data_IF_360925154186
#
_entry.id   IF_360925154186
#
_cell.length_a   1.000
_cell.length_b   1.000
_cell.length_c   1.000
_cell.angle_alpha   90.00
_cell.angle_beta   90.00
_cell.angle_gamma   90.00
#
_symmetry.space_group_name_H-M   'P 1'
#
loop_
_entity.id
_entity.type
_entity.pdbx_description
1 polymer ?
#
# COMPACT_ATOMS: atom_id res chain seq x y z
N UNK A 1 -10.87 -41.06 -37.68
CA UNK A 1 -9.92 -40.43 -36.90
C UNK A 1 -10.10 -39.09 -36.42
N UNK A 2 -11.23 -38.61 -35.63
CA UNK A 2 -11.64 -37.45 -35.51
C UNK A 2 -11.86 -37.26 -33.81
N UNK A 3 -11.80 -38.37 -32.77
CA UNK A 3 -11.86 -38.63 -31.14
C UNK A 3 -10.65 -38.00 -30.76
N UNK A 4 -9.44 -37.68 -31.78
CA UNK A 4 -8.01 -37.21 -31.29
C UNK A 4 -7.92 -36.22 -30.81
N UNK A 5 -8.71 -35.49 -31.61
CA UNK A 5 -8.72 -33.56 -32.10
C UNK A 5 -9.61 -32.93 -30.50
N UNK A 6 -10.62 -33.64 -30.67
CA UNK A 6 -11.47 -32.73 -29.55
C UNK A 6 -11.06 -33.26 -27.83
N UNK A 7 -10.02 -34.08 -27.63
CA UNK A 7 -9.22 -34.60 -26.35
C UNK A 7 -8.45 -33.42 -26.02
N UNK A 8 -7.57 -33.18 -27.15
CA UNK A 8 -6.51 -32.35 -27.29
C UNK A 8 -7.02 -30.62 -26.98
N UNK A 9 -8.19 -30.36 -27.58
CA UNK A 9 -9.20 -29.12 -27.41
C UNK A 9 -8.70 -28.76 -25.62
N UNK A 10 -10.07 -29.91 -25.35
CA UNK A 10 -10.42 -29.92 -24.02
C UNK A 10 -9.19 -29.87 -23.14
N UNK A 11 -7.99 -30.16 -23.05
CA UNK A 11 -6.84 -30.19 -22.04
C UNK A 11 -6.03 -29.14 -22.28
N UNK A 12 -5.96 -28.60 -23.57
CA UNK A 12 -5.32 -26.96 -23.16
C UNK A 12 -6.58 -26.15 -22.66
N UNK A 13 -7.91 -26.25 -22.99
CA UNK A 13 -9.09 -25.12 -22.23
C UNK A 13 -8.86 -25.32 -20.52
N UNK A 14 -8.48 -26.50 -20.30
CA UNK A 14 -8.21 -26.90 -18.42
C UNK A 14 -6.64 -26.63 -18.25
N UNK A 15 -5.73 -26.50 -19.24
CA UNK A 15 -4.87 -25.60 -18.51
C UNK A 15 -4.81 -24.58 -18.73
N UNK A 16 -5.53 -23.78 -19.50
CA UNK A 16 -5.66 -22.34 -19.40
C UNK A 16 -6.46 -21.21 -18.05
N UNK A 17 -7.22 -22.52 -17.62
CA UNK A 17 -8.00 -22.18 -16.58
C UNK A 17 -7.38 -21.76 -14.83
N UNK A 18 -6.28 -22.83 -15.21
CA UNK A 18 -5.62 -22.86 -14.15
C UNK A 18 -4.28 -22.02 -13.28
N UNK A 19 -4.51 -21.29 -14.62
CA UNK A 19 -3.21 -19.79 -14.28
C UNK A 19 -4.07 -18.68 -13.86
N UNK A 20 -5.38 -18.63 -13.44
CA UNK A 20 -6.21 -17.63 -12.68
C UNK A 20 -6.30 -17.59 -11.24
N UNK A 21 -5.57 -18.62 -10.59
CA UNK A 21 -5.36 -19.01 -9.14
C UNK A 21 -4.09 -18.43 -8.99
N UNK A 22 -3.30 -17.49 -9.31
CA UNK A 22 -2.37 -16.62 -8.34
C UNK A 22 -2.70 -15.96 -7.37
N UNK A 23 -2.90 -16.91 -6.12
CA UNK A 23 -3.63 -16.27 -5.09
C UNK A 23 -1.91 -14.84 -4.53
N UNK A 24 -3.06 -14.17 -4.09
CA UNK A 24 -1.94 -12.87 -3.61
C UNK A 24 -0.98 -13.23 -3.02
N UNK A 25 0.31 -13.60 -2.86
CA UNK A 25 1.74 -13.73 -2.00
C UNK A 25 1.58 -12.57 -1.62
N UNK A 26 1.88 -12.52 -0.43
CA UNK A 26 2.10 -11.07 0.41
C UNK A 26 3.82 -11.25 0.09
N UNK A 27 4.57 -10.85 -0.11
CA UNK A 27 6.64 -10.93 -0.21
C UNK A 27 6.66 -9.60 0.38
N UNK A 28 7.71 -10.39 1.61
CA UNK A 28 8.56 -9.19 2.25
C UNK A 28 9.63 -8.42 1.58
N UNK A 29 9.31 -7.19 1.91
CA UNK A 29 10.60 -6.43 1.75
C UNK A 29 11.80 -5.63 2.34
N UNK A 30 11.35 -5.74 3.45
CA UNK A 30 12.38 -5.67 4.46
C UNK A 30 12.06 -5.06 5.60
N UNK A 31 12.84 -4.55 6.30
CA UNK A 31 12.59 -3.72 7.46
C UNK A 31 12.20 -2.45 7.64
N UNK A 32 11.57 -1.50 8.43
CA UNK A 32 10.71 -0.12 7.95
C UNK A 32 12.81 0.97 8.42
N UNK A 33 13.44 0.12 8.94
CA UNK A 33 14.83 0.76 8.97
C UNK A 33 15.82 0.54 7.85
N UNK A 34 15.46 -0.35 6.91
CA UNK A 34 16.26 -0.55 5.95
C UNK A 34 15.25 -0.22 4.44
N UNK A 35 14.43 0.16 4.70
CA UNK A 35 13.58 0.63 3.40
C UNK A 35 13.61 1.54 2.66
N UNK A 36 14.20 2.38 3.09
CA UNK A 36 14.85 3.43 2.04
C UNK A 36 15.60 3.20 0.73
N UNK A 37 16.36 1.88 0.52
CA UNK A 37 16.66 1.75 -0.64
C UNK A 37 16.28 0.57 -1.27
N UNK A 38 14.84 0.00 -0.77
CA UNK A 38 14.05 -1.11 -1.54
C UNK A 38 13.31 -0.65 -3.05
N UNK A 39 13.98 -1.22 -3.99
CA UNK A 39 12.93 -1.19 -5.64
C UNK A 39 11.55 -1.05 -5.01
N UNK A 40 10.91 0.07 -5.83
CA UNK A 40 9.53 0.13 -5.61
C UNK A 40 9.27 -0.89 -6.73
N UNK A 41 8.11 -2.06 -6.24
CA UNK A 41 7.46 -3.18 -6.88
C UNK A 41 7.13 -2.63 -8.10
N UNK A 42 7.00 -3.86 -9.31
CA UNK A 42 6.33 -3.95 -10.15
C UNK A 42 4.80 -3.26 -10.14
N UNK A 43 4.05 -2.11 -10.95
CA UNK A 43 2.66 -1.83 -10.58
C UNK A 43 2.72 -0.85 -9.78
N UNK A 44 3.13 -0.31 -8.86
CA UNK A 44 3.37 0.16 -7.98
C UNK A 44 3.70 1.76 -8.68
N UNK A 45 2.75 2.85 -7.94
CA UNK A 45 3.53 4.18 -8.11
C UNK A 45 3.72 4.76 -7.14
N UNK A 46 3.75 4.84 -5.96
CA UNK A 46 4.68 5.35 -4.34
C UNK A 46 5.64 3.85 -4.22
N UNK A 47 7.33 4.82 -3.67
CA UNK A 47 7.85 3.71 -3.35
C UNK A 47 7.66 3.04 -1.90
N UNK A 48 8.49 1.90 -1.48
CA UNK A 48 8.12 1.34 -0.18
C UNK A 48 8.43 2.82 0.92
N UNK A 49 9.50 3.26 0.50
CA UNK A 49 9.90 4.90 1.38
C UNK A 49 8.45 5.71 1.65
N UNK A 50 8.14 5.95 0.68
CA UNK A 50 7.22 6.94 0.33
C UNK A 50 5.63 6.03 1.31
N UNK A 51 5.55 5.08 1.61
CA UNK A 51 4.62 4.25 2.00
C UNK A 51 4.78 4.79 3.43
N UNK A 52 5.81 4.25 3.96
CA UNK A 52 6.73 4.65 5.51
C UNK A 52 6.33 6.41 6.02
N UNK A 53 6.54 7.39 5.24
CA UNK A 53 6.13 8.26 5.21
C UNK A 53 4.63 8.60 5.44
N UNK A 54 4.19 8.37 4.50
CA UNK A 54 2.22 7.92 4.56
C UNK A 54 2.01 7.56 5.84
N UNK A 55 2.60 6.30 6.98
CA UNK A 55 2.39 5.74 7.76
C UNK A 55 2.42 6.74 8.88
N UNK A 56 4.00 7.47 8.79
CA UNK A 56 4.56 7.95 10.08
C UNK A 56 3.66 8.95 9.95
N UNK A 57 3.22 9.82 8.87
CA UNK A 57 2.43 11.12 9.01
C UNK A 57 0.83 10.69 9.58
N UNK A 58 0.30 9.50 9.41
CA UNK A 58 -1.49 9.32 9.65
C UNK A 58 -1.18 8.69 11.32
N UNK A 59 0.02 8.04 11.65
CA UNK A 59 0.11 7.19 12.95
C UNK A 59 1.14 7.99 14.20
N UNK A 60 1.88 9.02 13.28
CA UNK A 60 3.23 9.28 14.41
C UNK A 60 4.61 8.93 14.71
N UNK A 61 5.26 9.49 14.82
CA UNK A 61 6.42 9.40 15.09
C UNK A 61 7.32 8.01 15.78
N UNK A 62 5.80 7.73 17.13
CA UNK A 62 6.36 7.13 17.77
C UNK A 62 5.78 5.16 17.80
N UNK A 63 5.26 5.59 16.28
CA UNK A 63 5.14 3.52 16.12
C UNK A 63 5.81 2.88 14.94
N UNK A 64 6.75 1.97 15.79
CA UNK A 64 8.04 1.38 15.57
C UNK A 64 7.16 0.22 14.28
N UNK A 65 7.32 0.27 12.73
CA UNK A 65 6.99 -0.67 11.87
C UNK A 65 8.23 -1.93 12.16
N UNK A 66 8.33 -3.02 12.06
CA UNK A 66 8.91 -3.91 12.14
C UNK A 66 9.30 -4.55 10.91
N UNK A 67 8.08 -4.48 10.01
CA UNK A 67 8.23 -5.27 8.66
C UNK A 67 7.26 -4.78 7.69
N UNK A 68 7.45 -4.48 6.41
CA UNK A 68 6.86 -3.95 5.65
C UNK A 68 6.74 -5.17 4.29
N UNK A 69 5.49 -5.35 3.25
CA UNK A 69 5.19 -6.65 2.57
C UNK A 69 4.35 -5.47 1.36
N UNK A 70 4.52 -6.12 0.20
CA UNK A 70 3.44 -6.01 -0.10
C UNK A 70 3.04 -7.08 -1.15
N UNK A 71 1.58 -6.72 -1.42
CA UNK A 71 1.05 -7.93 -1.99
C UNK A 71 0.99 -8.20 -3.93
N UNK A 72 -0.18 -8.96 -4.65
CA UNK A 72 0.40 -8.65 -6.09
C UNK A 72 -0.77 -7.47 -6.44
N UNK A 73 -2.07 -7.25 -5.40
CA UNK A 73 -3.11 -6.39 -5.97
C UNK A 73 -2.32 -4.81 -5.88
N UNK A 74 -1.00 -4.58 -5.93
CA UNK A 74 -0.28 -3.14 -4.77
C UNK A 74 -0.73 -2.41 -3.97
N UNK A 75 -1.04 -3.46 -2.76
CA UNK A 75 -0.81 -2.64 -1.55
C UNK A 75 0.23 -3.11 -0.62
N UNK A 76 0.78 -1.86 0.30
CA UNK A 76 1.89 -1.98 0.90
C UNK A 76 0.91 -2.59 2.57
N UNK A 77 1.85 -3.39 3.18
CA UNK A 77 1.45 -3.80 4.64
C UNK A 77 2.26 -3.18 5.57
N UNK A 78 2.01 -2.54 6.36
CA UNK A 78 3.32 -1.99 7.29
C UNK A 78 2.81 -2.44 8.33
N UNK A 79 3.36 -3.77 8.89
CA UNK A 79 3.24 -4.53 10.44
C UNK A 79 4.30 -3.69 11.28
N UNK A 80 2.84 -3.22 12.35
CA UNK A 80 3.43 -2.72 13.74
C UNK A 80 3.19 -3.95 14.68
N UNK A 81 4.78 -4.14 15.01
CA UNK A 81 5.10 -5.76 16.05
C UNK A 81 4.86 -4.85 17.15
N UNK A 82 3.80 -5.29 18.35
CA UNK A 82 3.48 -5.11 19.25
C UNK A 82 3.03 -6.77 19.72
N UNK A 83 4.52 -7.15 20.62
CA UNK A 83 3.96 -8.50 21.00
C UNK A 83 3.94 -9.52 20.17
N UNK A 84 4.71 -10.26 20.05
CA UNK A 84 4.39 -12.22 20.00
C UNK A 84 3.74 -13.05 20.40
N UNK A 85 2.26 -13.05 19.71
CA UNK A 85 1.70 -14.32 19.53
C UNK A 85 1.07 -15.08 18.23
N UNK A 86 1.94 -16.09 18.31
CA UNK A 86 2.08 -16.87 16.56
C UNK A 86 0.90 -17.42 16.39
N UNK A 87 -0.30 -16.79 16.23
CA UNK A 87 -1.49 -17.85 15.73
C UNK A 87 -2.61 -17.18 14.61
N UNK A 88 -2.20 -15.72 14.85
CA UNK A 88 -3.59 -15.08 14.05
C UNK A 88 -2.62 -14.27 12.86
N UNK A 89 -3.66 -13.81 11.58
CA UNK A 89 -2.87 -13.06 10.05
C UNK A 89 -2.95 -11.62 10.89
N UNK A 90 -2.66 -10.92 10.93
CA UNK A 90 -2.15 -9.60 11.47
C UNK A 90 -3.23 -8.58 11.90
N UNK A 91 -3.70 -8.59 12.96
CA UNK A 91 -4.57 -7.64 13.38
C UNK A 91 -3.86 -6.25 13.71
N UNK A 92 -3.19 -5.56 13.51
CA UNK A 92 -2.35 -4.81 13.92
C UNK A 92 -1.26 -3.63 12.75
N UNK A 93 -1.32 -4.40 11.76
CA UNK A 93 -0.83 -3.54 10.51
C UNK A 93 -1.67 -2.84 9.62
N UNK A 94 -0.91 -1.66 8.92
CA UNK A 94 -1.67 -0.83 8.29
C UNK A 94 -1.32 -1.47 6.80
N UNK A 95 -2.51 -0.78 5.91
CA UNK A 95 -2.51 -1.00 4.37
C UNK A 95 -2.93 0.26 3.82
N UNK A 96 -2.20 0.25 3.05
CA UNK A 96 -1.50 1.58 2.09
C UNK A 96 -1.73 0.52 0.47
N UNK A 97 -2.44 2.12 -0.33
CA UNK A 97 -2.44 1.83 -1.77
C UNK A 97 -1.43 1.90 -2.35
N UNK A 98 -0.69 1.05 -2.67
CA UNK A 98 0.50 1.66 -3.97
C UNK A 98 0.25 2.65 -5.12
N UNK A 99 -0.65 2.09 -5.43
CA UNK A 99 -0.67 3.89 -6.89
C UNK A 99 -1.10 5.31 -5.74
N UNK A 100 -2.05 5.20 -5.13
CA UNK A 100 -2.96 6.49 -4.41
C UNK A 100 -2.24 6.54 -3.74
N UNK A 101 -1.52 6.08 -2.84
CA UNK A 101 -0.66 6.06 -0.99
C UNK A 101 -2.17 6.85 -0.03
N UNK A 102 -3.62 6.58 -0.53
CA UNK A 102 -4.35 5.89 0.52
C UNK A 102 -3.82 4.97 1.46
N UNK A 103 -5.04 5.15 2.77
CA UNK A 103 -4.74 4.39 3.46
C UNK A 103 -5.74 3.77 4.34
N UNK A 104 -6.38 2.30 3.81
CA UNK A 104 -7.30 1.64 4.23
C UNK A 104 -7.25 1.64 5.96
N UNK A 105 -9.04 2.37 5.79
CA UNK A 105 -9.43 2.57 7.70
C UNK A 105 -10.38 1.35 8.05
N UNK A 106 -9.38 0.54 8.74
CA UNK A 106 -10.41 -0.94 9.32
C UNK A 106 -11.58 -0.69 9.96
N UNK A 107 -11.69 0.77 11.04
CA UNK A 107 -12.75 0.44 11.65
C UNK A 107 -13.90 1.16 10.81
N UNK A 108 -13.70 2.17 9.88
CA UNK A 108 -14.85 2.69 9.01
C UNK A 108 -14.92 1.94 7.41
N UNK A 109 -14.22 0.72 7.19
CA UNK A 109 -14.13 0.25 5.89
C UNK A 109 -14.07 1.11 4.98
N UNK A 110 -13.17 2.05 4.74
CA UNK A 110 -13.38 3.15 4.01
C UNK A 110 -11.87 3.19 3.39
N UNK A 111 -11.23 4.17 2.21
CA UNK A 111 -10.19 4.60 2.50
C UNK A 111 -9.98 6.06 2.56
N UNK A 112 -8.90 6.30 3.57
CA UNK A 112 -8.88 7.50 3.58
C UNK A 112 -7.38 8.66 3.03
N UNK A 113 -7.60 9.86 2.39
CA UNK A 113 -6.57 10.02 1.07
C UNK A 113 -4.90 10.03 1.56
N UNK A 114 -4.40 9.89 0.72
CA UNK A 114 -3.16 10.43 1.18
C UNK A 114 -2.78 11.35 2.07
N UNK A 115 -2.38 11.79 3.49
CA UNK A 115 -2.05 12.48 4.22
C UNK A 115 -0.78 13.37 3.84
N UNK A 116 0.05 13.26 3.05
CA UNK A 116 1.30 13.91 2.33
C UNK A 116 0.60 15.06 1.35
N UNK A 117 -0.53 14.95 0.50
CA UNK A 117 -1.36 15.80 -0.44
C UNK A 117 -2.02 16.86 0.50
N UNK A 118 -2.49 16.31 2.07
CA UNK A 118 -3.35 17.09 2.77
C UNK A 118 -2.58 18.28 3.45
N UNK A 119 -1.12 17.74 3.59
CA UNK A 119 -0.41 18.57 4.41
C UNK A 119 0.13 19.47 3.45
N UNK A 120 0.27 19.61 2.11
CA UNK A 120 0.51 20.31 1.05
C UNK A 120 -0.47 21.73 0.98
N UNK A 121 -1.97 21.26 0.82
CA UNK A 121 -3.30 21.88 0.28
C UNK A 121 -2.89 23.05 1.87
N UNK A 122 -3.28 22.85 3.06
CA UNK A 122 -2.93 23.76 3.80
C UNK A 122 -1.68 24.63 4.34
N UNK A 123 -0.74 23.97 3.72
CA UNK A 123 0.40 25.46 3.12
C UNK A 123 0.67 26.59 2.40
N UNK A 124 -0.83 26.12 1.59
CA UNK A 124 -0.86 27.00 0.03
C UNK A 124 -1.87 28.06 0.82
N UNK A 125 -3.11 27.13 1.69
CA UNK A 125 -4.03 28.15 2.34
C UNK A 125 -3.70 29.10 3.31
N UNK A 126 -2.84 29.07 4.08
CA UNK A 126 -1.75 29.71 5.07
C UNK A 126 -0.67 30.92 4.56
N UNK A 127 -0.22 30.30 3.26
CA UNK A 127 0.54 31.29 2.28
C UNK A 127 -0.44 32.34 1.72
N UNK A 128 -2.12 32.64 1.51
CA UNK A 128 -2.34 33.49 0.84
C UNK A 128 -3.52 34.27 1.25
N UNK A 129 -2.77 33.98 2.75
CA UNK A 129 -3.66 35.36 3.79
C UNK A 129 -2.84 36.05 4.46
N UNK A 130 -1.76 36.20 4.04
CA UNK A 130 -0.53 36.80 4.52
C UNK A 130 -0.36 37.90 3.67
N UNK A 131 -0.90 38.32 2.51
CA UNK A 131 0.01 39.32 1.65
C UNK A 131 -1.37 40.82 1.78
N UNK A 132 -2.46 40.35 2.32
CA UNK A 132 -3.54 41.59 2.29
C UNK A 132 -3.64 42.30 3.82
N UNK A 133 -2.33 43.00 4.57
CA UNK A 133 -2.55 44.12 5.33
C UNK A 133 -1.52 45.82 4.82
N UNK A 134 -2.71 45.97 4.21
CA UNK A 134 -2.79 47.28 5.04
C UNK A 134 -0.95 48.63 4.41
N UNK A 135 -1.92 49.62 3.11
CA UNK A 135 -1.66 50.11 2.86
C UNK A 135 -2.93 51.44 2.42
N UNK A 136 -2.67 52.82 2.91
CA UNK A 136 -3.77 53.23 3.39
C UNK A 136 -5.16 53.77 3.95
N UNK A 137 -5.19 54.27 4.38
CA UNK A 137 -5.27 55.95 4.55
C UNK A 137 -5.00 56.73 6.43
#
# INVERSE_FOLDING_TARGET
MFISSLLRLSLIFFLTIISACAGTSTQFLGHSNEIENTPTPTGFTISPSDAMVIRRLNDGPRIFVDEVYHDGENYYICNNTIGFKSSQPLKTGRVINGQTGEIYNRKTKSWEPDPRIEKHTQVNQTGAAATGLNKGS
#
